data_IF_051836623322
#
_entry.id   IF_051836623322
#
_cell.length_a   1.000
_cell.length_b   1.000
_cell.length_c   1.000
_cell.angle_alpha   90.00
_cell.angle_beta   90.00
_cell.angle_gamma   90.00
#
_symmetry.space_group_name_H-M   'P 1'
#
loop_
_entity.id
_entity.type
_entity.pdbx_description
1 polymer ?
#
# COMPACT_ATOMS: atom_id res chain seq x y z
N UNK A 1 -16.64 42.54 -11.38
CA UNK A 1 -16.34 41.42 -12.34
C UNK A 1 -14.84 41.11 -12.13
N UNK A 2 -14.42 40.16 -11.75
CA UNK A 2 -13.17 39.08 -11.20
C UNK A 2 -13.76 38.13 -11.39
N UNK A 3 -13.54 37.36 -12.16
CA UNK A 3 -13.48 35.57 -11.97
C UNK A 3 -12.94 34.63 -10.97
N UNK A 4 -13.50 34.41 -9.83
CA UNK A 4 -13.34 33.40 -9.28
C UNK A 4 -13.25 32.32 -10.24
N UNK A 5 -11.99 32.10 -10.94
CA UNK A 5 -12.04 30.55 -11.43
C UNK A 5 -11.57 29.50 -10.56
N UNK A 6 -13.29 29.00 -10.73
CA UNK A 6 -13.24 27.88 -9.71
C UNK A 6 -12.63 26.61 -10.32
N UNK A 7 -11.04 26.60 -10.16
CA UNK A 7 -10.66 25.21 -10.27
C UNK A 7 -11.58 24.31 -9.50
N UNK A 8 -12.14 23.67 -10.91
CA UNK A 8 -13.00 22.06 -10.44
C UNK A 8 -11.95 21.28 -9.73
N UNK A 9 -12.52 21.04 -8.54
CA UNK A 9 -11.83 20.07 -7.58
C UNK A 9 -11.97 19.13 -7.82
N UNK A 10 -10.49 18.73 -8.28
CA UNK A 10 -11.06 17.04 -8.39
C UNK A 10 -10.02 16.34 -7.24
N UNK A 11 -10.91 16.59 -6.14
CA UNK A 11 -10.50 15.88 -5.12
C UNK A 11 -10.44 14.26 -5.18
N UNK A 12 -9.24 14.30 -5.24
CA UNK A 12 -8.10 12.47 -5.18
C UNK A 12 -9.02 11.89 -3.86
N UNK A 13 -9.44 10.70 -4.05
CA UNK A 13 -8.95 10.14 -2.82
C UNK A 13 -8.22 10.13 -2.25
N UNK A 14 -6.57 10.21 -2.21
CA UNK A 14 -6.08 10.55 -1.43
C UNK A 14 -4.82 11.53 -2.91
N UNK A 15 -3.75 12.14 -1.50
CA UNK A 15 -2.80 13.34 -2.52
C UNK A 15 -1.75 12.49 -3.29
N UNK A 16 -1.63 12.92 -4.28
CA UNK A 16 -0.23 12.36 -5.19
C UNK A 16 0.85 11.79 -4.66
N UNK A 17 1.24 12.90 -3.30
CA UNK A 17 2.44 12.38 -2.51
C UNK A 17 2.53 11.04 -2.08
N UNK A 18 1.53 10.43 -1.97
CA UNK A 18 1.39 8.84 -0.96
C UNK A 18 1.66 7.82 -2.58
N UNK A 19 1.08 8.30 -3.20
CA UNK A 19 1.30 7.66 -4.81
C UNK A 19 3.13 7.34 -5.02
N UNK A 20 3.83 8.84 -5.05
CA UNK A 20 5.08 9.09 -5.46
C UNK A 20 6.09 8.31 -4.29
N UNK A 21 5.75 7.90 -2.74
CA UNK A 21 6.15 7.20 -1.92
C UNK A 21 6.34 6.33 -1.91
N UNK A 22 4.76 5.51 -2.66
CA UNK A 22 4.54 3.98 -2.98
C UNK A 22 5.49 3.92 -3.97
N UNK A 23 5.52 4.61 -5.37
CA UNK A 23 6.77 3.87 -5.90
C UNK A 23 7.69 4.07 -5.71
N UNK A 24 8.54 4.94 -4.52
CA UNK A 24 9.94 4.80 -4.17
C UNK A 24 9.47 3.60 -3.37
N UNK A 25 8.70 2.85 -2.79
CA UNK A 25 9.04 1.94 -1.73
C UNK A 25 9.24 0.73 -2.66
N UNK A 26 8.57 0.28 -3.43
CA UNK A 26 8.18 -0.11 -4.78
C UNK A 26 9.52 -0.73 -5.57
N UNK A 27 10.29 0.31 -5.77
CA UNK A 27 11.86 0.20 -6.16
C UNK A 27 12.84 -0.08 -5.21
N UNK A 28 12.81 0.63 -3.95
CA UNK A 28 13.55 0.21 -2.81
C UNK A 28 13.56 -1.35 -2.20
N UNK A 29 12.08 -2.17 -2.47
CA UNK A 29 11.90 -3.39 -2.15
C UNK A 29 11.91 -4.07 -3.22
N UNK A 30 11.95 -3.94 -4.70
CA UNK A 30 12.30 -4.99 -5.50
C UNK A 30 13.80 -5.28 -5.53
N UNK A 31 14.64 -3.75 -5.39
CA UNK A 31 16.16 -4.32 -5.38
C UNK A 31 16.75 -5.10 -4.08
N UNK A 32 15.82 -4.98 -2.89
CA UNK A 32 16.05 -5.86 -1.92
C UNK A 32 15.63 -7.27 -1.86
N UNK A 33 14.43 -7.27 -2.87
CA UNK A 33 13.92 -8.95 -3.07
C UNK A 33 15.00 -9.77 -4.53
N UNK A 34 15.68 -8.83 -5.35
CA UNK A 34 16.52 -8.93 -6.40
C UNK A 34 17.24 -9.49 -5.84
N UNK A 35 18.52 -8.87 -4.56
CA UNK A 35 19.90 -9.23 -3.88
C UNK A 35 19.36 -10.44 -3.05
N UNK A 36 18.11 -10.31 -2.40
CA UNK A 36 17.87 -11.45 -1.53
C UNK A 36 18.08 -12.90 -2.83
N UNK A 37 16.98 -13.01 -3.59
CA UNK A 37 17.14 -13.71 -4.86
C UNK A 37 17.96 -14.33 -5.37
N UNK A 38 18.85 -13.33 -5.46
CA UNK A 38 20.41 -13.57 -6.58
C UNK A 38 21.74 -13.77 -5.97
N UNK A 39 21.64 -13.41 -4.52
CA UNK A 39 23.08 -12.87 -3.96
C UNK A 39 22.83 -13.60 -2.81
N UNK A 40 24.29 -14.67 -3.25
CA UNK A 40 24.39 -16.39 -2.51
C UNK A 40 24.78 -15.60 -0.66
N UNK A 41 25.20 -14.67 -0.74
CA UNK A 41 25.60 -13.77 0.61
C UNK A 41 24.65 -13.44 1.51
N UNK A 42 23.21 -13.25 1.01
CA UNK A 42 22.23 -12.70 1.97
C UNK A 42 21.75 -13.20 2.60
N UNK A 43 21.66 -14.95 2.30
CA UNK A 43 21.38 -15.43 3.72
C UNK A 43 22.58 -16.99 4.12
N UNK A 44 23.73 -16.75 3.75
CA UNK A 44 24.17 -17.33 3.58
C UNK A 44 24.74 -17.61 5.13
N UNK A 45 24.67 -16.85 6.29
CA UNK A 45 24.33 -16.78 7.81
C UNK A 45 23.12 -17.35 8.69
N UNK A 46 21.77 -17.71 7.75
CA UNK A 46 20.80 -18.51 7.78
C UNK A 46 20.95 -20.08 7.68
N UNK A 47 20.41 -20.65 8.98
CA UNK A 47 19.79 -21.87 8.64
C UNK A 47 19.02 -22.39 7.20
N UNK A 48 19.54 -23.61 6.75
CA UNK A 48 19.19 -24.13 5.99
C UNK A 48 17.44 -23.62 5.13
N UNK A 49 16.65 -23.99 6.28
CA UNK A 49 15.12 -23.72 6.51
C UNK A 49 15.02 -22.12 6.04
N UNK A 50 15.61 -21.54 6.72
CA UNK A 50 15.40 -19.72 6.81
C UNK A 50 16.06 -19.35 5.20
N UNK A 51 16.68 -19.87 5.04
CA UNK A 51 17.85 -19.02 3.99
C UNK A 51 16.03 -19.79 2.43
N UNK A 52 15.59 -20.53 3.05
CA UNK A 52 14.80 -21.46 1.71
C UNK A 52 13.75 -20.66 1.87
N UNK A 53 13.35 -19.94 2.96
CA UNK A 53 11.98 -19.50 3.06
C UNK A 53 12.27 -18.14 2.71
N UNK A 54 13.87 -17.30 3.29
CA UNK A 54 13.46 -16.06 2.98
C UNK A 54 13.66 -15.87 1.05
N UNK A 55 14.49 -16.92 0.62
CA UNK A 55 14.16 -16.53 -0.98
C UNK A 55 12.82 -16.49 -1.56
N UNK A 56 11.88 -17.68 -0.79
CA UNK A 56 10.60 -18.00 -0.90
C UNK A 56 9.78 -16.92 -1.03
N UNK A 57 10.24 -15.60 -0.13
CA UNK A 57 9.60 -14.49 0.69
C UNK A 57 9.87 -13.95 -0.16
N UNK A 58 11.09 -13.16 -1.04
CA UNK A 58 11.61 -12.27 -1.91
C UNK A 58 10.61 -12.52 -3.19
N UNK A 59 10.60 -13.29 -3.32
CA UNK A 59 9.58 -14.13 -5.34
C UNK A 59 8.08 -13.75 -4.13
N UNK A 60 6.90 -13.58 -2.90
CA UNK A 60 6.31 -13.22 -2.79
C UNK A 60 6.41 -11.64 -2.86
N UNK A 61 7.55 -11.13 -2.25
CA UNK A 61 7.46 -9.53 -1.84
C UNK A 61 7.37 -8.87 -4.03
N UNK A 62 8.32 -9.88 -4.38
CA UNK A 62 8.35 -9.08 -6.26
C UNK A 62 6.68 -9.32 -6.79
N UNK A 63 6.04 -10.18 -6.32
CA UNK A 63 4.36 -10.28 -7.05
C UNK A 63 3.72 -9.26 -6.23
N UNK A 64 3.50 -9.00 -4.76
CA UNK A 64 3.41 -7.75 -3.90
C UNK A 64 3.62 -6.59 -4.42
N UNK A 65 4.88 -6.36 -4.72
CA UNK A 65 5.12 -5.43 -6.03
C UNK A 65 4.31 -4.70 -6.85
N UNK A 66 4.59 -5.49 -7.72
CA UNK A 66 3.40 -6.06 -9.23
C UNK A 66 1.55 -5.24 -9.06
N UNK A 67 1.53 -5.93 -7.63
CA UNK A 67 -0.07 -5.67 -6.88
C UNK A 67 0.07 -3.67 -6.47
N UNK A 68 1.10 -3.17 -5.80
CA UNK A 68 0.98 -2.41 -5.27
C UNK A 68 1.25 -1.68 -6.74
N UNK A 69 1.87 -1.64 -7.56
CA UNK A 69 2.31 -0.92 -9.07
C UNK A 69 1.26 -0.62 -10.03
N UNK A 70 0.32 -2.01 -9.90
CA UNK A 70 -1.54 -2.13 -10.62
C UNK A 70 -2.39 -1.17 -9.82
N UNK A 71 -2.53 -1.14 -8.27
CA UNK A 71 -3.02 -0.47 -7.30
C UNK A 71 -2.58 1.17 -7.72
N UNK A 72 -1.62 1.32 -7.59
CA UNK A 72 -1.04 2.70 -7.63
C UNK A 72 -1.81 3.66 -9.32
N UNK A 73 -1.61 3.02 -10.12
CA UNK A 73 -2.36 2.88 -11.54
C UNK A 73 -4.04 3.40 -11.85
N UNK A 74 -4.81 2.23 -10.82
CA UNK A 74 -5.97 2.69 -10.48
C UNK A 74 -6.36 3.26 -9.23
N UNK A 75 -5.64 3.98 -8.64
CA UNK A 75 -5.58 5.00 -7.15
C UNK A 75 -5.97 6.34 -8.20
N UNK A 76 -4.82 6.47 -8.88
CA UNK A 76 -4.96 7.83 -9.89
C UNK A 76 -5.90 7.95 -10.61
N UNK A 77 -7.00 6.75 -10.81
CA UNK A 77 -8.42 7.35 -11.79
C UNK A 77 -9.34 7.13 -10.52
N UNK A 78 -9.22 7.30 -8.75
CA UNK A 78 -9.76 7.20 -8.17
C UNK A 78 -10.64 6.18 -7.57
N UNK A 79 -10.23 4.85 -7.41
CA UNK A 79 -10.69 3.84 -7.28
C UNK A 79 -10.62 3.13 -6.04
N UNK A 80 -11.91 3.34 -5.19
CA UNK A 80 -12.00 2.76 -3.72
C UNK A 80 -11.88 1.34 -3.21
N UNK A 81 -11.95 0.89 -4.34
CA UNK A 81 -11.75 -1.02 -4.13
C UNK A 81 -10.28 -0.79 -4.20
N UNK A 82 -9.42 -0.58 -5.10
CA UNK A 82 -7.96 0.11 -5.75
C UNK A 82 -7.44 0.65 -4.20
N UNK A 83 -7.62 1.39 -3.69
CA UNK A 83 -7.35 1.77 -2.38
C UNK A 83 -7.10 1.16 -1.09
N UNK A 84 -8.24 0.08 -0.88
CA UNK A 84 -8.21 -1.14 -0.42
C UNK A 84 -6.75 -2.27 -0.13
N UNK A 85 -7.08 -2.90 -1.56
CA UNK A 85 -6.28 -3.65 -1.94
C UNK A 85 -4.66 -2.91 -1.52
N UNK A 86 -4.42 -1.66 -2.03
CA UNK A 86 -3.40 -0.98 -1.87
C UNK A 86 -3.23 -0.84 -0.14
N UNK A 87 -3.72 -0.48 0.16
CA UNK A 87 -3.92 -0.59 2.15
C UNK A 87 -3.45 -1.82 2.50
N UNK A 88 -3.84 -2.92 1.83
CA UNK A 88 -3.76 -3.87 1.93
C UNK A 88 -1.96 -4.44 2.11
N UNK A 89 -1.27 -4.28 0.95
CA UNK A 89 -0.21 -4.53 -0.09
C UNK A 89 0.78 -3.84 1.27
N UNK A 90 0.65 -2.71 1.64
CA UNK A 90 1.64 -1.61 2.66
C UNK A 90 1.81 -2.44 3.73
N UNK A 91 0.31 -2.98 4.63
CA UNK A 91 0.70 -3.85 5.90
C UNK A 91 1.07 -5.15 5.58
N UNK A 92 1.17 -6.04 4.66
CA UNK A 92 2.20 -6.72 3.82
C UNK A 92 3.80 -6.28 4.05
N UNK A 93 3.68 -5.65 3.34
CA UNK A 93 5.16 -4.91 3.47
C UNK A 93 5.83 -4.56 4.91
N UNK A 94 4.88 -3.65 5.61
CA UNK A 94 5.24 -3.83 7.71
C UNK A 94 5.13 -5.33 7.88
N UNK A 95 4.13 -6.25 7.90
CA UNK A 95 4.58 -7.55 8.42
C UNK A 95 6.12 -8.41 7.49
N UNK A 96 6.20 -8.14 6.22
CA UNK A 96 7.32 -8.74 5.79
C UNK A 96 8.44 -8.39 6.66
N UNK A 97 8.77 -6.97 6.27
CA UNK A 97 10.13 -6.20 6.74
C UNK A 97 10.42 -6.14 8.00
N UNK A 98 9.26 -6.48 9.09
CA UNK A 98 9.73 -6.43 10.56
C UNK A 98 10.12 -8.09 10.54
N UNK A 99 9.89 -8.92 9.64
CA UNK A 99 10.50 -10.41 9.77
C UNK A 99 12.33 -10.10 9.30
N UNK A 100 12.40 -9.40 8.31
CA UNK A 100 13.27 -8.76 7.34
C UNK A 100 14.22 -7.74 8.74
N UNK A 101 14.00 -7.00 9.49
CA UNK A 101 14.64 -6.50 9.95
C UNK A 101 15.34 -7.05 11.37
N UNK A 102 13.83 -7.93 11.95
CA UNK A 102 14.33 -8.23 13.64
C UNK A 102 14.67 -9.77 13.36
N UNK A 103 14.75 -10.64 12.86
CA UNK A 103 14.39 -11.76 12.45
C UNK A 103 15.61 -12.44 11.87
N UNK A 104 16.52 -11.59 10.61
CA UNK A 104 17.53 -12.28 10.35
C UNK A 104 18.58 -11.52 10.59
N UNK A 105 19.98 -12.36 10.60
CA UNK A 105 20.88 -11.67 10.78
C UNK A 105 21.76 -10.18 9.97
N UNK A 106 22.18 -9.51 10.94
CA UNK A 106 22.53 -8.40 10.00
C UNK A 106 23.36 -8.54 8.86
N UNK A 107 23.08 -8.13 7.60
CA UNK A 107 24.00 -7.64 6.87
C UNK A 107 23.94 -6.66 5.54
N UNK A 108 24.66 -6.58 4.95
CA UNK A 108 24.38 -5.08 3.79
C UNK A 108 22.99 -4.79 3.81
N UNK A 109 21.70 -5.53 3.68
CA UNK A 109 20.69 -5.01 3.32
C UNK A 109 19.88 -4.45 4.31
N UNK A 110 20.10 -4.77 5.67
CA UNK A 110 19.69 -4.03 6.79
C UNK A 110 19.25 -2.69 6.69
N UNK A 111 19.87 -1.98 6.13
CA UNK A 111 19.50 -0.03 6.45
C UNK A 111 18.55 -0.44 5.28
N UNK A 112 18.29 -0.95 3.85
CA UNK A 112 16.97 -1.04 3.18
C UNK A 112 16.10 -1.30 3.87
N UNK A 113 15.93 -2.66 4.73
CA UNK A 113 14.57 -3.36 5.15
C UNK A 113 13.99 -2.59 6.07
N UNK A 114 14.85 -1.65 7.00
CA UNK A 114 14.56 -1.03 7.99
C UNK A 114 13.84 0.47 7.37
N UNK A 115 14.17 1.13 5.93
CA UNK A 115 14.32 1.95 5.96
C UNK A 115 12.12 1.52 4.20
N UNK A 116 12.35 0.64 4.23
CA UNK A 116 10.89 -0.24 3.24
C UNK A 116 10.11 0.11 4.45
N UNK A 117 10.63 -0.80 5.73
CA UNK A 117 9.55 -0.76 7.16
C UNK A 117 8.61 0.63 7.52
N UNK A 118 9.99 1.45 7.52
CA UNK A 118 10.29 3.10 7.78
C UNK A 118 8.93 2.98 6.84
N UNK A 119 8.89 3.35 5.92
CA UNK A 119 8.09 4.27 4.74
C UNK A 119 6.56 3.44 4.28
N UNK A 120 7.21 2.15 4.66
CA UNK A 120 5.24 1.39 4.25
C UNK A 120 4.91 1.90 5.41
N UNK A 121 5.27 1.85 6.47
CA UNK A 121 4.47 2.50 8.24
C UNK A 121 4.05 3.77 7.71
N UNK A 122 4.89 5.03 7.30
CA UNK A 122 4.81 6.12 7.32
C UNK A 122 3.70 6.04 5.77
N UNK A 123 3.84 5.56 5.01
CA UNK A 123 2.52 5.84 3.99
C UNK A 123 1.53 5.18 4.15
N UNK A 124 1.10 4.20 4.91
CA UNK A 124 -0.18 3.58 5.77
C UNK A 124 -0.57 4.70 6.30
N UNK A 125 0.26 4.93 7.31
CA UNK A 125 -0.35 5.84 8.51
C UNK A 125 -1.03 7.03 7.64
N UNK A 126 -0.02 7.97 7.11
CA UNK A 126 -0.51 9.09 6.32
C UNK A 126 -1.44 9.47 5.09
N UNK A 127 -1.41 7.90 4.52
CA UNK A 127 -2.71 7.63 3.48
C UNK A 127 -4.00 7.38 4.73
N UNK A 128 -4.06 6.96 5.64
CA UNK A 128 -5.41 6.74 6.70
C UNK A 128 -5.89 7.71 7.08
N UNK A 129 -5.07 8.74 7.49
CA UNK A 129 -5.28 10.50 8.22
C UNK A 129 -5.89 11.14 6.73
N UNK A 130 -4.90 11.31 5.51
CA UNK A 130 -5.48 11.84 4.35
C UNK A 130 -6.43 11.12 3.60
N UNK A 131 -7.28 10.42 3.78
CA UNK A 131 -8.48 9.98 2.84
C UNK A 131 -9.31 10.67 3.11
N UNK A 132 -10.20 10.81 1.61
CA UNK A 132 -11.27 11.72 1.53
C UNK A 132 -12.62 10.69 1.67
N UNK A 133 -12.79 10.30 2.50
CA UNK A 133 -13.92 9.17 2.70
C UNK A 133 -15.76 9.74 2.17
N UNK A 134 -16.06 11.58 1.91
CA UNK A 134 -17.28 11.90 1.99
C UNK A 134 -17.69 11.46 0.43
N UNK A 135 -17.05 11.09 -0.50
CA UNK A 135 -17.58 10.25 -1.83
C UNK A 135 -17.73 9.02 -1.85
N UNK A 136 -17.92 8.04 -0.86
CA UNK A 136 -18.02 6.74 -0.61
C UNK A 136 -19.19 6.34 -0.11
N UNK A 137 -19.36 7.17 1.00
CA UNK A 137 -20.71 6.71 1.55
C UNK A 137 -22.11 6.20 1.03
N UNK A 138 -22.06 6.59 0.15
CA UNK A 138 -23.25 6.44 -0.93
C UNK A 138 -23.08 4.97 -1.66
N UNK A 139 -21.81 4.44 -1.62
CA UNK A 139 -21.65 3.14 -2.69
C UNK A 139 -21.37 2.49 -1.69
N UNK A 140 -21.51 2.43 -0.84
CA UNK A 140 -21.18 0.99 0.46
C UNK A 140 -22.64 0.94 1.50
N UNK A 141 -23.29 2.18 1.77
CA UNK A 141 -24.83 2.27 2.56
C UNK A 141 -25.78 3.06 1.16
N UNK A 142 -26.14 2.32 0.32
CA UNK A 142 -27.15 2.73 -0.56
C UNK A 142 -28.36 3.56 0.83
N UNK A 143 -28.51 4.94 0.60
CA UNK A 143 -29.62 5.38 1.54
C UNK A 143 -30.87 4.72 1.39
N UNK A 144 -31.49 3.98 2.80
CA UNK A 144 -32.56 3.52 3.01
C UNK A 144 -33.90 4.67 2.45
N UNK A 145 -33.46 5.76 1.97
CA UNK A 145 -34.10 6.63 2.11
C UNK A 145 -35.37 6.41 0.80
N UNK A 146 -36.05 5.88 1.10
CA UNK A 146 -37.05 5.02 -0.01
C UNK A 146 -37.90 4.40 0.35
N UNK A 147 -38.36 3.67 1.42
CA UNK A 147 -39.46 3.37 2.08
C UNK A 147 -39.92 4.37 2.59
N UNK A 148 -41.14 5.36 2.10
CA UNK A 148 -42.38 5.92 2.49
C UNK A 148 -43.24 4.73 3.35
N UNK A 149 -43.62 5.55 4.13
CA UNK A 149 -44.38 4.49 4.92
C UNK A 149 -45.59 4.46 4.29
N UNK A 150 -46.76 3.70 4.23
CA UNK A 150 -47.37 3.72 3.60
C UNK A 150 -48.66 4.70 4.45
N UNK A 151 -49.17 5.19 3.47
CA UNK A 151 -50.22 6.48 4.19
C UNK A 151 -51.46 5.41 4.92
N UNK A 152 -51.39 5.49 6.37
CA UNK A 152 -52.65 5.05 6.95
C UNK A 152 -53.89 5.52 6.90
N UNK A 153 -54.03 5.63 5.77
CA UNK A 153 -55.65 6.08 5.31
C UNK A 153 -56.76 5.00 5.97
N UNK A 154 -57.07 5.42 7.25
CA UNK A 154 -57.87 4.83 8.00
C UNK A 154 -59.50 5.54 8.48
#
# INVERSE_FOLDING_TARGET
MDKITTESGKWSLISNIWIWLANLLAILASITSFLGIFFEGTYSRETRAWAVQGIGQDYANLIVIFILLMCNYFLSKNSFKAYLVWLGTLIYFIYSFVIYAFFLHFNFLFLAYVSILGLSFYILLGSLIGINLSKYQDSFFPSQTGKSEPSADF
#
